data_IF_600082333692
#
_entry.id   IF_600082333692
#
_cell.length_a   1.000
_cell.length_b   1.000
_cell.length_c   1.000
_cell.angle_alpha   90.00
_cell.angle_beta   90.00
_cell.angle_gamma   90.00
#
_symmetry.space_group_name_H-M   'P 1'
#
loop_
_entity.id
_entity.type
_entity.pdbx_description
1 polymer ?
#
# COMPACT_ATOMS: atom_id res chain seq x y z
N UNK A 1 17.81 9.51 14.99
CA UNK A 1 16.38 8.91 15.19
C UNK A 1 16.17 8.12 14.60
N UNK A 2 16.06 8.37 13.03
CA UNK A 2 15.23 7.83 12.44
C UNK A 2 15.89 5.86 12.19
N UNK A 3 16.64 6.04 12.42
CA UNK A 3 17.43 3.71 13.13
C UNK A 3 16.38 3.47 13.83
N UNK A 4 16.30 4.66 15.16
CA UNK A 4 15.36 3.84 16.21
C UNK A 4 14.11 3.45 16.30
N UNK A 5 13.45 4.67 15.51
CA UNK A 5 12.29 4.54 14.42
C UNK A 5 11.96 3.63 14.12
N UNK A 6 12.64 3.06 12.71
CA UNK A 6 12.57 1.96 12.38
C UNK A 6 12.50 0.55 13.08
N UNK A 7 13.47 0.54 14.09
CA UNK A 7 13.31 -0.66 14.95
C UNK A 7 11.95 -1.15 15.69
N UNK A 8 11.57 0.54 15.92
CA UNK A 8 10.56 0.25 16.59
C UNK A 8 8.76 -0.18 15.69
N UNK A 9 8.93 0.62 14.28
CA UNK A 9 8.50 -0.07 14.03
C UNK A 9 8.50 -1.26 13.06
N UNK A 10 9.65 -2.11 12.87
CA UNK A 10 10.16 -3.13 13.02
C UNK A 10 9.33 -4.21 13.81
N UNK A 11 9.40 -3.34 15.32
CA UNK A 11 8.83 -4.45 16.74
C UNK A 11 6.88 -4.19 16.50
N UNK A 12 6.72 -3.73 15.82
CA UNK A 12 5.08 -3.89 15.41
C UNK A 12 4.88 -4.75 14.37
N UNK A 13 5.07 -5.40 13.91
CA UNK A 13 4.96 -6.56 12.94
C UNK A 13 4.58 -5.87 11.71
N UNK A 14 4.79 -4.53 11.37
CA UNK A 14 4.26 -4.20 9.90
C UNK A 14 4.99 -4.75 8.23
N UNK A 15 4.30 -4.49 7.46
CA UNK A 15 5.09 -5.01 6.47
C UNK A 15 6.40 -4.11 6.31
N UNK A 16 6.66 -5.04 5.33
CA UNK A 16 8.57 -3.88 4.85
C UNK A 16 8.04 -2.66 4.08
N UNK A 17 7.32 -2.79 3.68
CA UNK A 17 6.45 -1.97 2.44
C UNK A 17 6.08 -0.85 3.29
N UNK A 18 5.24 -0.72 4.82
CA UNK A 18 4.40 -0.04 5.26
C UNK A 18 5.57 0.88 5.92
N UNK A 19 6.70 -0.28 7.04
CA UNK A 19 7.77 0.60 6.95
C UNK A 19 8.75 1.28 6.41
N UNK A 20 8.67 1.40 5.03
CA UNK A 20 10.01 1.83 4.31
C UNK A 20 8.84 3.12 3.57
N UNK A 21 7.83 2.99 3.84
CA UNK A 21 6.72 4.26 3.03
C UNK A 21 6.34 5.47 4.47
N UNK A 22 6.71 4.77 5.86
CA UNK A 22 6.64 5.45 6.88
C UNK A 22 8.35 5.80 6.97
N UNK A 23 9.15 5.27 6.51
CA UNK A 23 10.34 5.98 7.19
C UNK A 23 10.86 6.99 5.92
N UNK A 24 10.39 7.01 4.85
CA UNK A 24 10.42 7.76 3.26
C UNK A 24 9.79 9.18 4.40
N UNK A 25 8.30 9.21 4.77
CA UNK A 25 7.58 10.11 5.32
C UNK A 25 8.24 11.08 6.25
N UNK A 26 8.56 10.15 7.02
CA UNK A 26 9.26 11.19 8.25
C UNK A 26 10.97 11.88 8.15
N UNK A 27 11.21 10.91 6.82
CA UNK A 27 12.79 11.91 6.37
C UNK A 27 12.17 13.00 5.37
N UNK A 28 10.99 12.68 4.54
CA UNK A 28 10.56 13.92 4.02
C UNK A 28 10.42 14.83 4.85
N UNK A 29 9.64 14.22 5.83
CA UNK A 29 9.33 15.80 6.62
C UNK A 29 10.17 16.78 7.11
N UNK A 30 11.49 15.76 7.89
CA UNK A 30 12.45 16.20 8.85
C UNK A 30 13.27 17.04 7.64
N UNK A 31 13.57 16.72 6.48
CA UNK A 31 14.46 17.51 5.69
C UNK A 31 13.51 18.36 5.00
N UNK A 32 12.56 19.01 5.17
CA UNK A 32 11.81 20.07 4.36
C UNK A 32 11.59 20.72 5.34
N UNK A 33 10.56 20.38 6.78
CA UNK A 33 9.54 21.47 7.36
C UNK A 33 10.69 21.27 8.63
N UNK A 34 11.71 20.47 8.81
CA UNK A 34 12.67 20.29 10.11
C UNK A 34 11.64 20.11 11.82
N UNK A 35 12.11 20.62 12.61
CA UNK A 35 11.33 20.50 14.03
C UNK A 35 9.59 20.12 13.83
N UNK A 36 9.63 19.53 14.49
CA UNK A 36 7.98 18.90 14.93
C UNK A 36 7.44 19.95 15.76
N UNK A 37 6.96 20.88 15.33
CA UNK A 37 6.28 22.29 15.78
C UNK A 37 4.39 21.99 14.87
N UNK A 38 3.38 22.27 15.81
CA UNK A 38 2.63 22.57 15.28
C UNK A 38 1.84 22.86 13.87
N UNK A 39 2.73 24.34 13.94
CA UNK A 39 2.72 25.27 12.54
C UNK A 39 3.07 24.20 11.26
N UNK A 40 4.17 23.49 11.08
CA UNK A 40 4.75 22.74 10.69
C UNK A 40 3.88 21.77 10.07
N UNK A 41 3.72 20.78 10.92
CA UNK A 41 2.75 20.13 10.64
C UNK A 41 1.67 20.06 10.18
N UNK A 42 1.09 21.15 10.20
CA UNK A 42 -0.63 21.95 9.61
C UNK A 42 -0.18 22.45 8.20
N UNK A 43 1.30 22.69 7.79
CA UNK A 43 1.64 23.55 6.65
C UNK A 43 2.25 22.20 5.95
N UNK A 44 2.26 21.27 6.39
CA UNK A 44 2.84 19.65 5.63
C UNK A 44 1.44 18.84 5.23
N UNK A 45 0.54 18.49 5.80
CA UNK A 45 -0.49 18.61 5.81
C UNK A 45 -1.63 19.09 4.75
N UNK A 46 -1.45 20.74 4.96
CA UNK A 46 -1.99 21.77 3.62
C UNK A 46 -0.84 21.29 2.28
N UNK A 47 0.12 20.80 2.34
CA UNK A 47 0.95 20.65 1.35
C UNK A 47 0.51 19.18 0.40
N UNK A 48 0.25 18.56 1.09
CA UNK A 48 0.03 17.08 0.87
C UNK A 48 -1.57 17.03 0.48
N UNK A 49 -2.76 17.85 0.70
CA UNK A 49 -3.84 17.63 0.53
C UNK A 49 -4.30 18.15 -1.04
N UNK A 50 -3.06 19.57 -0.96
CA UNK A 50 -2.47 19.94 -2.19
C UNK A 50 -2.07 19.75 -3.36
N UNK A 51 -1.39 18.69 -3.27
CA UNK A 51 -0.56 17.64 -4.30
C UNK A 51 -0.86 16.05 -4.40
N UNK A 52 -1.40 16.00 -3.55
CA UNK A 52 -1.74 14.41 -3.55
C UNK A 52 -3.49 13.81 -3.47
N UNK A 53 -3.45 12.26 -3.85
CA UNK A 53 -4.86 11.84 -3.91
C UNK A 53 -5.07 11.69 -2.08
N UNK A 54 -6.37 11.40 -1.83
CA UNK A 54 -6.85 11.50 -0.10
C UNK A 54 -6.07 9.85 0.40
N UNK A 55 -6.26 9.14 -0.74
CA UNK A 55 -4.81 7.79 0.13
C UNK A 55 -3.99 7.75 0.47
N UNK A 56 -3.04 8.47 -0.97
CA UNK A 56 -1.71 9.11 -0.57
C UNK A 56 -1.59 9.45 1.41
N UNK A 57 -2.18 10.98 1.28
CA UNK A 57 -2.15 11.81 1.87
C UNK A 57 -2.38 11.45 3.59
N UNK A 58 -3.23 9.87 3.63
CA UNK A 58 -3.89 9.32 4.86
C UNK A 58 -2.68 8.25 5.38
N UNK A 59 -2.14 7.96 4.12
CA UNK A 59 -0.73 7.36 4.13
C UNK A 59 0.37 8.23 5.33
N UNK A 60 1.12 8.64 4.16
CA UNK A 60 1.96 10.15 4.83
C UNK A 60 1.70 10.30 6.53
N UNK A 61 -0.01 10.95 6.61
CA UNK A 61 -0.20 11.06 7.67
C UNK A 61 0.03 9.92 8.90
N UNK A 62 -0.18 8.92 8.35
CA UNK A 62 -0.12 7.64 9.34
C UNK A 62 1.36 7.56 9.72
N UNK A 63 2.02 7.66 8.52
CA UNK A 63 3.79 7.64 8.86
C UNK A 63 3.95 8.61 10.22
N UNK A 64 3.28 9.95 9.56
CA UNK A 64 3.87 10.99 10.78
C UNK A 64 3.33 10.58 12.25
N UNK A 65 1.93 10.13 12.13
CA UNK A 65 1.41 10.19 13.61
C UNK A 65 2.22 9.07 14.47
N UNK A 66 2.86 8.30 13.73
CA UNK A 66 3.60 6.67 14.37
C UNK A 66 4.69 7.52 14.86
N UNK A 67 5.27 8.41 13.59
CA UNK A 67 6.09 9.14 13.99
C UNK A 67 6.02 9.75 15.68
N UNK A 68 5.33 10.68 15.58
CA UNK A 68 4.71 11.23 16.68
C UNK A 68 4.18 10.55 17.96
N UNK A 69 4.25 9.69 18.15
CA UNK A 69 3.83 8.04 18.81
C UNK A 69 4.95 8.06 19.45
N UNK A 70 6.03 7.70 18.41
CA UNK A 70 7.49 6.87 18.83
C UNK A 70 8.37 8.01 19.62
N UNK A 71 7.97 9.43 19.76
CA UNK A 71 8.76 10.50 20.30
C UNK A 71 7.93 10.74 21.40
N UNK A 72 6.90 10.24 21.64
CA UNK A 72 5.37 10.89 23.12
C UNK A 72 5.08 11.94 22.80
N UNK A 73 5.17 11.98 21.33
CA UNK A 73 4.03 13.84 21.26
C UNK A 73 2.71 13.48 20.31
N UNK A 74 1.75 12.42 21.19
CA UNK A 74 0.88 12.50 20.63
C UNK A 74 -0.46 13.48 20.54
N UNK A 75 -0.48 14.36 21.18
CA UNK A 75 -0.98 15.38 20.74
C UNK A 75 -1.21 16.44 19.92
N UNK A 76 -0.08 16.11 19.29
CA UNK A 76 0.10 16.25 17.63
C UNK A 76 -0.66 15.86 16.68
N UNK A 77 -0.64 14.64 16.93
CA UNK A 77 -1.22 13.87 15.88
C UNK A 77 -2.23 14.35 15.01
N UNK A 78 -2.13 14.31 13.74
CA UNK A 78 -3.20 15.17 12.34
C UNK A 78 -4.17 13.93 12.21
N UNK A 79 -5.64 14.69 12.28
CA UNK A 79 -6.29 13.76 11.47
C UNK A 79 -6.81 13.49 10.49
N UNK A 80 -6.78 12.28 9.70
CA UNK A 80 -6.79 12.17 8.34
C UNK A 80 -7.98 12.61 7.12
N UNK A 81 -8.08 12.61 6.26
CA UNK A 81 -8.83 13.39 5.34
C UNK A 81 -9.35 12.41 5.00
N UNK A 82 -11.01 12.83 5.01
CA UNK A 82 -11.90 11.78 4.37
C UNK A 82 -12.07 11.57 3.19
N UNK A 83 -12.09 10.16 3.16
CA UNK A 83 -11.99 9.52 1.55
C UNK A 83 -13.46 9.29 0.94
N UNK A 84 -13.99 9.91 0.24
CA UNK A 84 -15.38 9.05 -0.78
C UNK A 84 -14.64 7.35 -1.21
N UNK A 85 -15.61 7.16 -0.37
CA UNK A 85 -16.10 5.37 -1.23
C UNK A 85 -16.40 5.25 -2.22
N UNK A 86 -15.68 5.29 -3.42
CA UNK A 86 -16.10 4.87 -4.89
C UNK A 86 -17.14 3.39 -4.48
N UNK A 87 -18.14 3.29 -4.87
CA UNK A 87 -18.70 1.84 -4.73
C UNK A 87 -18.86 1.55 -6.01
N UNK A 88 -17.75 2.01 -6.83
CA UNK A 88 -17.94 1.59 -8.04
C UNK A 88 -16.61 0.97 -8.24
N UNK A 89 -16.27 -0.76 -8.61
CA UNK A 89 -15.10 -0.83 -9.28
C UNK A 89 -15.03 -0.46 -10.73
N UNK A 90 -14.32 0.43 -11.03
CA UNK A 90 -13.86 1.22 -12.44
C UNK A 90 -12.60 0.15 -12.54
N UNK A 91 -12.72 -0.63 -14.17
CA UNK A 91 -11.62 -1.38 -14.77
C UNK A 91 -12.21 -3.10 -14.61
N UNK A 92 -13.21 -3.02 -14.15
CA UNK A 92 -13.11 -4.37 -13.86
C UNK A 92 -13.70 -5.25 -15.18
N UNK A 93 -12.78 -6.24 -15.66
CA UNK A 93 -12.77 -7.32 -16.62
C UNK A 93 -14.26 -7.80 -16.56
N UNK A 94 -14.86 -7.54 -17.44
CA UNK A 94 -16.24 -8.51 -18.40
C UNK A 94 -16.27 -9.76 -17.98
N UNK A 95 -16.99 -10.69 -17.84
CA UNK A 95 -16.86 -12.25 -18.30
C UNK A 95 -16.88 -12.75 -19.82
N UNK A 96 -17.07 -11.78 -20.78
CA UNK A 96 -16.82 -12.23 -21.82
C UNK A 96 -15.10 -12.00 -22.28
N UNK A 97 -14.38 -10.72 -21.89
CA UNK A 97 -13.32 -10.38 -21.88
C UNK A 97 -12.89 -10.69 -21.09
N UNK A 98 -12.36 -11.60 -20.03
CA UNK A 98 -12.23 -12.84 -19.61
C UNK A 98 -12.20 -13.87 -20.10
N UNK A 99 -13.22 -14.53 -20.94
CA UNK A 99 -13.18 -15.76 -21.77
C UNK A 99 -12.68 -15.34 -22.88
N UNK A 100 -12.42 -14.59 -23.95
CA UNK A 100 -11.87 -14.07 -24.62
C UNK A 100 -10.48 -14.33 -24.87
N UNK A 101 -9.71 -13.64 -23.17
CA UNK A 101 -8.15 -13.77 -23.16
C UNK A 101 -7.67 -15.14 -22.69
N UNK A 102 -8.34 -15.73 -22.02
CA UNK A 102 -8.49 -17.44 -22.02
C UNK A 102 -8.46 -18.12 -23.29
N UNK A 103 -9.44 -17.73 -23.76
CA UNK A 103 -9.46 -18.59 -25.46
C UNK A 103 -8.19 -18.12 -25.88
N UNK A 104 -7.93 -16.52 -26.27
CA UNK A 104 -6.46 -16.30 -26.95
C UNK A 104 -5.30 -16.60 -26.79
N UNK A 105 -5.05 -16.74 -25.28
CA UNK A 105 -3.97 -17.10 -24.51
C UNK A 105 -4.11 -18.49 -24.89
N UNK A 106 -4.72 -19.83 -24.78
CA UNK A 106 -4.64 -20.98 -25.11
C UNK A 106 -4.34 -21.33 -26.87
N UNK A 107 -5.40 -20.76 -27.84
CA UNK A 107 -4.92 -20.36 -28.73
C UNK A 107 -3.60 -19.95 -29.74
N UNK A 108 -3.02 -19.07 -29.16
CA UNK A 108 -1.51 -18.69 -29.54
C UNK A 108 -0.76 -19.06 -28.53
N UNK A 109 -1.01 -20.37 -27.55
CA UNK A 109 0.44 -21.62 -27.47
C UNK A 109 0.90 -20.47 -26.26
N UNK A 110 0.49 -19.31 -25.44
CA UNK A 110 0.68 -18.78 -24.52
C UNK A 110 0.20 -19.68 -22.85
N UNK A 111 0.47 -21.19 -22.89
CA UNK A 111 -0.60 -21.90 -22.05
C UNK A 111 -0.10 -21.55 -20.56
N UNK A 112 1.40 -20.93 -19.71
CA UNK A 112 1.58 -20.23 -18.91
C UNK A 112 0.82 -19.46 -18.32
N UNK A 113 0.72 -18.40 -19.67
CA UNK A 113 -0.17 -17.38 -19.05
C UNK A 113 -1.71 -17.52 -18.73
N UNK A 114 -2.36 -18.76 -19.50
CA UNK A 114 -3.36 -19.33 -19.64
C UNK A 114 -3.53 -19.69 -18.07
N UNK A 115 -2.77 -20.64 -17.60
CA UNK A 115 -2.67 -20.86 -16.49
C UNK A 115 -2.39 -19.94 -15.12
N UNK A 116 -2.20 -19.41 -15.58
CA UNK A 116 -1.86 -17.87 -14.22
C UNK A 116 -2.93 -16.95 -14.22
N UNK A 117 -3.99 -16.85 -15.18
CA UNK A 117 -5.03 -16.26 -15.63
C UNK A 117 -6.15 -17.18 -14.95
N UNK A 118 -5.96 -18.32 -15.58
CA UNK A 118 -7.17 -18.93 -14.98
C UNK A 118 -7.10 -19.54 -13.00
N UNK A 119 -6.15 -19.98 -12.71
CA UNK A 119 -5.54 -19.49 -11.48
C UNK A 119 -6.04 -18.46 -10.32
N UNK A 120 -5.40 -17.32 -11.18
CA UNK A 120 -5.91 -16.06 -10.27
C UNK A 120 -7.42 -15.86 -10.35
N UNK A 121 -8.12 -15.84 -11.18
CA UNK A 121 -9.41 -15.96 -11.56
C UNK A 121 -10.07 -16.62 -10.57
N UNK A 122 -9.87 -17.89 -10.58
CA UNK A 122 -10.73 -19.27 -9.79
C UNK A 122 -10.59 -19.02 -8.18
N UNK A 123 -9.40 -18.60 -7.87
CA UNK A 123 -8.76 -18.11 -5.95
C UNK A 123 -8.85 -17.17 -5.80
N UNK A 124 -8.74 -16.18 -6.54
CA UNK A 124 -8.83 -14.87 -6.48
C UNK A 124 -7.23 -13.99 -5.99
N UNK A 125 -6.32 -15.10 -6.13
CA UNK A 125 -5.24 -14.59 -5.62
C UNK A 125 -4.53 -13.39 -6.11
N UNK A 126 -3.71 -12.60 -5.27
CA UNK A 126 -2.81 -11.48 -5.66
C UNK A 126 -1.50 -11.69 -6.48
N UNK A 127 -1.52 -11.64 -7.43
CA UNK A 127 0.06 -11.94 -8.30
C UNK A 127 1.24 -12.07 -7.10
N UNK A 128 1.16 -10.91 -6.30
CA UNK A 128 2.40 -10.96 -5.10
C UNK A 128 2.06 -12.04 -4.42
N UNK A 129 0.49 -13.17 -4.49
CA UNK A 129 0.39 -14.13 -3.74
C UNK A 129 0.70 -15.52 -4.11
N UNK A 130 0.40 -15.22 -5.65
CA UNK A 130 0.71 -16.40 -6.88
C UNK A 130 2.23 -16.35 -7.00
N UNK A 131 3.01 -15.55 -6.93
CA UNK A 131 4.63 -15.71 -7.18
C UNK A 131 5.11 -16.60 -5.87
N UNK A 132 4.37 -16.37 -4.40
CA UNK A 132 4.85 -17.24 -3.52
C UNK A 132 4.64 -18.60 -3.29
N UNK A 133 3.48 -19.04 -4.38
CA UNK A 133 3.10 -20.60 -4.27
C UNK A 133 4.51 -21.03 -4.63
N UNK A 134 4.55 -22.35 -3.49
CA UNK A 134 5.61 -23.40 -4.41
C UNK A 134 4.65 -24.69 -4.74
N UNK A 135 5.40 -25.39 -5.19
CA UNK A 135 5.28 -26.69 -5.78
C UNK A 135 4.84 -27.93 -4.27
N UNK A 136 6.10 -27.72 -2.94
CA UNK A 136 5.31 -28.03 -1.71
C UNK A 136 3.74 -27.61 -1.22
N UNK A 137 3.10 -26.59 -1.87
CA UNK A 137 1.74 -25.82 -0.90
C UNK A 137 0.67 -26.69 -1.59
N UNK A 138 0.84 -27.26 -3.17
CA UNK A 138 -0.41 -28.18 -3.71
C UNK A 138 -0.45 -29.19 -3.10
N UNK A 139 -1.45 -29.55 -2.34
CA UNK A 139 -1.85 -30.47 -1.93
C UNK A 139 -2.38 -31.37 -2.87
N UNK A 140 -1.66 -32.36 -3.43
CA UNK A 140 -2.18 -34.07 -3.67
C UNK A 140 -3.29 -34.49 -3.53
N UNK A 141 -4.54 -34.22 -3.47
CA UNK A 141 -5.71 -35.06 -3.15
C UNK A 141 -5.85 -35.96 -3.98
#
# INVERSE_FOLDING_TARGET
>A
MVTKFEAFLNKQNLSKNTVSAYLWTVNYYLNHYGEIKKKNLLAYKGYLVENYKPQTVNLRLLGLNKFLEFIKMDKYKLKLVKMQQKNFLENVISQADYLFLKSSLKKDGYMDWYFVVWFMTATGARVSELLQIKAEHVLVG
#
